data_IF_367267557812
#
_entry.id   IF_367267557812
#
_cell.length_a   1.000
_cell.length_b   1.000
_cell.length_c   1.000
_cell.angle_alpha   90.00
_cell.angle_beta   90.00
_cell.angle_gamma   90.00
#
_symmetry.space_group_name_H-M   'P 1'
#
loop_
_entity.id
_entity.type
_entity.pdbx_description
1 polymer ?
#
# COMPACT_ATOMS: atom_id res chain seq x y z
N UNK A 1 46.39 25.26 -32.35
CA UNK A 1 45.16 24.28 -30.82
C UNK A 1 45.37 23.47 -30.11
N UNK A 2 46.57 23.20 -30.29
CA UNK A 2 47.04 21.68 -29.61
C UNK A 2 48.08 21.69 -28.27
N UNK A 3 48.47 22.98 -28.01
CA UNK A 3 49.28 23.32 -26.33
C UNK A 3 48.55 23.63 -25.44
N UNK A 4 47.16 23.18 -25.32
CA UNK A 4 46.46 23.55 -24.30
C UNK A 4 46.01 22.74 -23.15
N UNK A 5 45.60 21.32 -24.08
CA UNK A 5 45.11 20.41 -23.67
C UNK A 5 46.25 19.33 -23.02
N UNK A 6 48.04 19.68 -23.48
CA UNK A 6 48.58 19.12 -22.92
C UNK A 6 49.37 19.65 -20.68
N UNK A 7 49.14 20.56 -21.18
CA UNK A 7 48.83 21.24 -19.91
C UNK A 7 48.31 20.99 -19.04
N UNK A 8 46.80 20.69 -18.99
CA UNK A 8 45.83 20.19 -18.12
C UNK A 8 45.92 18.69 -17.68
N UNK A 9 46.74 17.56 -18.23
CA UNK A 9 47.13 16.40 -17.67
C UNK A 9 48.03 16.06 -16.82
N UNK A 10 48.67 17.13 -16.99
CA UNK A 10 49.80 16.84 -15.58
C UNK A 10 49.21 17.60 -13.73
N UNK A 11 48.27 17.68 -14.02
CA UNK A 11 47.68 18.55 -12.97
C UNK A 11 46.64 17.72 -11.92
N UNK A 12 46.74 16.41 -12.19
CA UNK A 12 45.55 14.93 -12.03
C UNK A 12 46.81 14.62 -10.58
N UNK A 13 46.11 14.16 -9.43
CA UNK A 13 46.96 13.80 -8.43
C UNK A 13 46.83 12.50 -8.71
N UNK A 14 48.22 11.37 -8.39
CA UNK A 14 48.22 10.64 -8.46
C UNK A 14 47.54 9.58 -7.71
N UNK A 15 46.73 8.37 -8.47
CA UNK A 15 45.95 7.72 -7.82
C UNK A 15 46.95 6.57 -6.73
N UNK A 16 46.44 7.14 -5.16
CA UNK A 16 46.84 5.97 -4.52
C UNK A 16 46.73 4.83 -4.69
N UNK A 17 47.56 3.69 -4.41
CA UNK A 17 47.25 2.32 -4.02
C UNK A 17 46.34 1.84 -3.24
N UNK A 18 45.21 0.89 -3.76
CA UNK A 18 44.03 0.22 -2.79
C UNK A 18 44.86 -0.31 -2.14
N UNK A 19 44.43 0.03 -1.01
CA UNK A 19 45.61 -0.71 0.29
C UNK A 19 44.05 -1.90 0.88
N UNK A 20 44.15 -3.25 0.37
CA UNK A 20 43.24 -4.22 0.71
C UNK A 20 42.89 -4.21 2.15
N UNK A 21 41.89 -4.02 2.56
CA UNK A 21 41.53 -3.93 3.76
C UNK A 21 40.39 -4.91 4.13
N UNK A 22 41.08 -5.83 4.62
CA UNK A 22 40.80 -6.91 5.38
C UNK A 22 40.00 -6.43 6.65
N UNK A 23 38.85 -6.69 6.89
CA UNK A 23 37.71 -6.02 7.94
C UNK A 23 38.30 -6.74 9.34
N UNK A 24 39.58 -6.41 9.94
CA UNK A 24 39.77 -7.11 11.00
C UNK A 24 38.28 -6.43 11.95
N UNK A 25 38.01 -7.29 12.74
CA UNK A 25 36.74 -7.06 13.65
C UNK A 25 36.90 -6.83 14.59
N UNK A 26 37.29 -5.22 14.75
CA UNK A 26 37.86 -4.92 16.37
C UNK A 26 36.76 -4.99 17.02
N UNK A 27 36.98 -5.89 17.84
CA UNK A 27 35.91 -5.97 19.29
C UNK A 27 36.60 -4.89 20.08
N UNK A 28 36.07 -3.72 20.55
CA UNK A 28 36.23 -2.76 21.29
C UNK A 28 35.93 -3.35 22.38
N UNK A 29 37.92 -3.43 23.10
CA UNK A 29 37.98 -3.68 24.31
C UNK A 29 37.47 -2.67 25.48
N UNK A 30 36.45 -1.29 25.35
CA UNK A 30 36.35 -0.79 26.18
C UNK A 30 35.13 -0.11 26.02
N UNK A 31 34.32 -0.34 27.07
CA UNK A 31 32.46 0.14 26.97
C UNK A 31 31.42 -0.28 26.40
N UNK A 32 30.55 -0.05 26.61
CA UNK A 32 29.02 -0.92 26.26
C UNK A 32 29.41 -0.19 24.58
N UNK A 33 28.69 -1.61 23.68
CA UNK A 33 28.27 -0.90 22.10
C UNK A 33 27.31 -1.12 22.26
N UNK A 34 26.87 0.22 22.44
CA UNK A 34 25.32 0.60 21.71
C UNK A 34 25.35 0.77 20.02
N UNK A 35 25.03 -0.30 19.94
CA UNK A 35 24.38 -0.53 18.21
C UNK A 35 23.59 0.49 18.05
N UNK A 36 23.63 1.58 17.74
CA UNK A 36 22.78 2.78 17.36
C UNK A 36 22.40 2.53 16.12
N UNK A 37 21.08 1.61 16.17
CA UNK A 37 20.54 1.57 15.05
C UNK A 37 19.47 3.16 14.72
N UNK A 38 19.72 4.01 13.73
CA UNK A 38 19.30 5.15 13.55
C UNK A 38 17.63 4.95 13.45
N UNK A 39 16.78 5.18 14.29
CA UNK A 39 15.39 4.90 14.89
C UNK A 39 14.93 5.67 12.99
N UNK A 40 14.21 4.12 12.57
CA UNK A 40 14.00 4.72 11.20
C UNK A 40 13.20 5.65 10.78
N UNK A 41 13.65 6.49 9.46
CA UNK A 41 12.58 7.74 9.40
C UNK A 41 11.28 7.25 9.15
N UNK A 42 10.28 7.71 9.13
CA UNK A 42 8.97 7.30 8.93
C UNK A 42 8.97 6.89 7.33
N UNK A 43 8.74 5.71 7.04
CA UNK A 43 8.38 5.46 5.72
C UNK A 43 7.01 5.19 4.80
N UNK A 44 6.76 6.47 4.48
CA UNK A 44 5.03 6.34 4.02
C UNK A 44 5.03 5.36 2.42
N UNK A 45 4.03 4.77 2.30
CA UNK A 45 3.76 4.21 1.37
C UNK A 45 3.76 5.16 -0.22
N UNK A 46 4.00 4.52 -1.46
CA UNK A 46 4.05 5.36 -2.58
C UNK A 46 2.41 5.65 -2.76
N UNK A 47 2.38 6.69 -2.94
CA UNK A 47 0.86 7.11 -3.53
C UNK A 47 0.84 7.00 -5.18
N UNK A 48 0.63 5.67 -5.83
CA UNK A 48 0.19 5.11 -6.79
C UNK A 48 -1.05 4.47 -6.58
N UNK A 49 -0.80 3.68 -7.75
CA UNK A 49 -2.39 2.52 -7.80
C UNK A 49 -1.87 1.31 -6.84
N UNK A 50 -0.85 1.12 -7.34
CA UNK A 50 -0.10 -0.61 -6.97
C UNK A 50 -0.22 -0.34 -5.28
N UNK A 51 0.17 0.88 -4.51
CA UNK A 51 0.42 1.18 -3.49
C UNK A 51 -1.34 1.39 -3.11
N UNK A 52 -2.06 1.79 -3.46
CA UNK A 52 -3.71 1.92 -3.29
C UNK A 52 -4.00 0.33 -2.97
N UNK A 53 -3.97 -0.32 -3.63
CA UNK A 53 -4.39 -1.82 -4.39
C UNK A 53 -3.91 -2.25 -3.28
N UNK A 54 -2.15 -2.49 -3.10
CA UNK A 54 -2.01 -3.67 -2.19
C UNK A 54 -2.00 -3.27 -0.96
N UNK A 55 -1.23 -2.21 -0.06
CA UNK A 55 -1.55 -1.45 1.03
C UNK A 55 -2.75 -1.52 1.59
N UNK A 56 -3.48 -0.64 0.90
CA UNK A 56 -5.36 0.08 1.09
C UNK A 56 -6.02 -1.31 0.61
N UNK A 57 -6.26 -1.81 -0.41
CA UNK A 57 -7.45 -2.89 -0.65
C UNK A 57 -7.00 -3.96 0.06
N UNK A 58 -5.99 -4.71 -0.60
CA UNK A 58 -5.62 -5.83 -0.04
C UNK A 58 -5.16 -6.32 1.55
N UNK A 59 -4.64 -5.32 1.68
CA UNK A 59 -3.73 -5.27 3.35
C UNK A 59 -4.62 -4.97 4.26
N UNK A 60 -5.70 -3.63 4.03
CA UNK A 60 -6.31 -3.63 5.41
C UNK A 60 -7.90 -3.38 5.15
N UNK A 61 -8.26 -4.35 6.10
CA UNK A 61 -9.61 -4.91 6.47
C UNK A 61 -10.62 -3.23 6.50
N UNK A 62 -10.12 -2.08 6.65
CA UNK A 62 -10.95 -1.04 7.20
C UNK A 62 -11.35 -0.83 5.76
N UNK A 63 -10.23 -0.41 4.48
CA UNK A 63 -10.51 -0.29 3.18
C UNK A 63 -10.61 -0.88 2.90
N UNK A 64 -10.70 -2.40 2.73
CA UNK A 64 -11.84 -3.52 2.00
C UNK A 64 -12.93 -2.99 2.15
N UNK A 65 -13.37 -3.51 3.11
CA UNK A 65 -15.15 -3.74 3.52
C UNK A 65 -15.47 -2.75 3.17
N UNK A 66 -14.91 -1.31 3.36
CA UNK A 66 -15.20 0.46 2.74
C UNK A 66 -16.07 -0.03 1.21
N UNK A 67 -14.45 -0.48 0.69
CA UNK A 67 -14.87 -0.81 -1.35
C UNK A 67 -15.63 -1.37 -1.50
N UNK A 68 -16.24 -2.18 -0.35
CA UNK A 68 -17.15 -3.42 -1.43
C UNK A 68 -18.13 -3.05 -0.74
N UNK A 69 -18.16 -2.49 0.77
CA UNK A 69 -19.84 -2.12 0.84
C UNK A 69 -20.12 -1.22 0.02
N UNK A 70 -19.34 -0.01 -0.22
CA UNK A 70 -20.33 0.85 -1.80
C UNK A 70 -20.10 0.33 -3.02
N UNK A 71 -19.50 -0.22 -3.34
CA UNK A 71 -19.53 -0.64 -4.74
C UNK A 71 -20.73 -1.91 -4.50
N UNK A 72 -21.14 -3.12 -3.91
CA UNK A 72 -22.10 -3.71 -4.00
C UNK A 72 -23.14 -2.75 -3.61
N UNK A 73 -23.27 -1.64 -2.50
CA UNK A 73 -24.72 -0.90 -3.12
C UNK A 73 -24.64 -0.51 -3.75
N UNK A 74 -23.80 0.24 -4.57
CA UNK A 74 -23.84 0.88 -5.94
C UNK A 74 -24.79 -0.38 -7.10
N UNK A 75 -24.30 -1.22 -7.43
CA UNK A 75 -24.23 -2.30 -7.88
C UNK A 75 -25.45 -2.99 -7.68
N UNK A 76 -26.27 -2.77 -6.67
CA UNK A 76 -27.62 -3.22 -6.47
C UNK A 76 -28.94 -2.20 -6.97
N UNK A 77 -28.81 -1.19 -7.13
CA UNK A 77 -29.68 -0.01 -7.77
C UNK A 77 -30.16 -0.42 -8.68
N UNK A 78 -31.23 -0.77 -9.26
CA UNK A 78 -31.66 -0.78 -10.16
C UNK A 78 -31.59 0.08 -11.39
N UNK A 79 -31.00 -0.69 -12.75
CA UNK A 79 -31.14 0.75 -13.72
C UNK A 79 -32.52 0.41 -14.86
N UNK A 80 -33.72 1.61 -14.35
CA UNK A 80 -34.55 1.30 -15.28
C UNK A 80 -34.47 2.81 -16.42
N UNK A 81 -34.65 2.47 -17.68
CA UNK A 81 -34.84 3.30 -18.73
C UNK A 81 -36.63 3.59 -19.35
N UNK A 82 -36.16 4.76 -19.69
CA UNK A 82 -37.47 5.98 -19.76
C UNK A 82 -37.17 6.38 -21.33
N UNK A 83 -38.49 6.83 -21.66
CA UNK A 83 -39.18 7.49 -22.34
C UNK A 83 -39.93 8.34 -22.59
N UNK A 84 -39.87 9.54 -22.92
CA UNK A 84 -41.07 10.48 -22.73
C UNK A 84 -42.35 10.62 -21.18
N UNK A 85 -41.44 9.60 -19.91
CA UNK A 85 -41.82 9.66 -18.97
C UNK A 85 -42.46 7.99 -18.65
N UNK A 86 -42.68 7.29 -19.69
CA UNK A 86 -43.02 5.85 -19.55
C UNK A 86 -41.45 5.34 -19.35
N UNK A 87 -41.41 4.05 -18.65
CA UNK A 87 -40.77 3.01 -18.31
C UNK A 87 -40.85 1.65 -19.50
N UNK A 88 -39.28 1.91 -20.33
CA UNK A 88 -39.42 1.15 -21.30
C UNK A 88 -38.66 -0.36 -20.62
N UNK A 89 -39.13 -1.71 -20.86
CA UNK A 89 -39.18 -2.61 -20.24
C UNK A 89 -37.81 -3.78 -21.96
N UNK A 90 -38.61 -3.43 -22.49
CA UNK A 90 -37.68 -3.91 -24.17
C UNK A 90 -37.07 -3.30 -24.49
N UNK A 91 -35.50 -3.16 -24.30
CA UNK A 91 -34.51 -2.71 -25.25
C UNK A 91 -33.21 -3.14 -25.18
N UNK A 92 -33.02 -3.27 -26.53
CA UNK A 92 -31.19 -3.60 -26.51
C UNK A 92 -30.16 -2.94 -25.57
N UNK A 93 -30.33 -2.04 -24.73
CA UNK A 93 -29.42 -1.42 -23.91
C UNK A 93 -30.10 -1.76 -22.66
N UNK A 94 -30.89 -2.34 -22.25
CA UNK A 94 -30.85 -3.36 -20.94
C UNK A 94 -30.66 -4.37 -21.30
N UNK A 95 -30.49 -5.20 -22.09
CA UNK A 95 -30.28 -6.21 -22.47
C UNK A 95 -28.59 -5.89 -22.58
N UNK A 96 -27.89 -5.39 -22.81
CA UNK A 96 -26.62 -4.90 -23.06
C UNK A 96 -26.22 -5.37 -21.30
N UNK A 97 -26.80 -3.91 -20.78
CA UNK A 97 -26.32 -3.71 -19.29
C UNK A 97 -26.54 -4.72 -18.47
N UNK A 98 -27.90 -5.48 -18.75
CA UNK A 98 -28.10 -7.22 -18.11
C UNK A 98 -26.78 -8.04 -18.12
N UNK A 99 -26.44 -8.18 -18.98
CA UNK A 99 -25.53 -9.06 -19.61
C UNK A 99 -24.54 -8.20 -20.43
N UNK A 100 -23.19 -7.40 -19.36
CA UNK A 100 -22.42 -6.88 -20.17
C UNK A 100 -21.13 -7.25 -21.14
N UNK A 101 -21.20 -8.76 -21.23
CA UNK A 101 -20.02 -9.85 -21.54
C UNK A 101 -20.41 -11.22 -21.32
N UNK A 102 -19.85 -12.22 -22.18
CA UNK A 102 -20.32 -13.17 -21.61
C UNK A 102 -19.98 -14.06 -20.30
N UNK A 103 -18.98 -13.14 -19.54
CA UNK A 103 -18.69 -13.81 -18.07
C UNK A 103 -18.70 -12.54 -17.29
N UNK A 104 -19.78 -11.86 -17.68
CA UNK A 104 -19.98 -10.86 -16.47
C UNK A 104 -21.87 -10.29 -15.95
N UNK A 105 -22.44 -10.56 -15.44
CA UNK A 105 -23.47 -10.18 -14.52
C UNK A 105 -23.47 -8.26 -14.29
N UNK A 106 -24.74 -7.59 -14.48
CA UNK A 106 -24.59 -6.10 -14.56
C UNK A 106 -24.11 -5.97 -12.79
N UNK A 107 -24.36 -7.04 -11.89
CA UNK A 107 -23.49 -6.77 -10.75
C UNK A 107 -22.30 -6.81 -10.67
N UNK A 108 -21.82 -7.50 -11.14
CA UNK A 108 -20.27 -7.77 -11.37
C UNK A 108 -19.20 -6.88 -12.12
N UNK A 109 -19.95 -6.41 -13.42
CA UNK A 109 -19.58 -5.34 -14.07
C UNK A 109 -19.46 -4.09 -13.20
N UNK A 110 -20.59 -3.53 -12.33
CA UNK A 110 -20.97 -2.60 -11.68
C UNK A 110 -19.83 -2.88 -10.13
N UNK A 111 -20.03 -3.70 -9.52
CA UNK A 111 -19.04 -3.67 -8.69
C UNK A 111 -17.26 -3.40 -8.89
N UNK A 112 -17.00 -3.93 -9.95
CA UNK A 112 -15.74 -4.22 -10.52
C UNK A 112 -15.46 -2.73 -11.25
N UNK A 113 -16.41 -1.98 -11.94
CA UNK A 113 -15.97 -0.37 -12.11
C UNK A 113 -16.20 0.41 -11.04
N UNK A 114 -17.29 0.54 -9.82
CA UNK A 114 -17.27 1.28 -8.67
C UNK A 114 -15.86 0.70 -7.65
N UNK A 115 -15.62 -0.20 -8.08
CA UNK A 115 -14.26 -0.71 -7.14
C UNK A 115 -12.76 -0.10 -7.62
N UNK A 116 -12.97 -0.32 -8.81
CA UNK A 116 -12.09 0.45 -9.46
C UNK A 116 -11.81 2.43 -9.63
N UNK A 117 -13.13 2.51 -9.39
CA UNK A 117 -13.19 4.13 -9.03
C UNK A 117 -13.03 4.49 -7.97
N UNK A 118 -13.18 3.67 -6.52
CA UNK A 118 -12.82 4.66 -5.28
C UNK A 118 -11.35 3.51 -5.34
N UNK A 119 -10.50 2.55 -5.40
CA UNK A 119 -9.14 2.38 -5.42
C UNK A 119 -8.23 3.15 -6.67
N UNK A 120 -8.63 3.64 -7.37
CA UNK A 120 -7.94 4.45 -8.37
C UNK A 120 -8.22 5.61 -8.77
N UNK A 121 -9.35 6.25 -8.08
CA UNK A 121 -9.98 7.32 -8.63
C UNK A 121 -10.69 7.83 -10.05
N UNK A 122 -10.39 6.40 -10.86
CA UNK A 122 -10.75 6.14 -12.29
C UNK A 122 -10.93 4.80 -12.18
N UNK A 123 -12.02 4.61 -13.75
CA UNK A 123 -12.58 3.67 -14.00
C UNK A 123 -12.56 3.69 -15.44
N UNK A 124 -12.55 2.75 -16.21
CA UNK A 124 -12.41 2.44 -17.43
C UNK A 124 -13.31 1.33 -18.24
N UNK A 125 -14.16 1.87 -19.05
CA UNK A 125 -15.03 0.65 -19.75
C UNK A 125 -14.48 0.77 -21.34
N UNK A 126 -14.19 -0.37 -22.02
CA UNK A 126 -14.02 -0.91 -23.59
C UNK A 126 -15.75 -0.83 -23.73
N UNK A 127 -15.82 0.13 -24.91
CA UNK A 127 -17.42 -0.46 -25.49
C UNK A 127 -16.27 -1.16 -26.72
N UNK A 128 -17.07 -2.59 -27.03
CA UNK A 128 -17.00 -3.62 -28.24
C UNK A 128 -18.29 -3.59 -29.08
N UNK A 129 -18.00 -2.98 -29.96
CA UNK A 129 -18.68 -2.80 -31.40
C UNK A 129 -18.68 -3.94 -32.75
N UNK A 130 -20.10 -4.34 -33.26
CA UNK A 130 -19.61 -5.26 -34.13
C UNK A 130 -20.47 -5.01 -35.25
N UNK A 131 -20.36 -4.56 -36.35
CA UNK A 131 -21.25 -4.13 -37.72
C UNK A 131 -22.18 -2.58 -37.03
N UNK A 132 -21.20 -1.81 -36.53
CA UNK A 132 -22.05 -0.19 -36.31
C UNK A 132 -22.86 -0.36 -34.64
N UNK A 133 -22.81 -1.87 -34.03
CA UNK A 133 -23.73 -1.92 -33.21
C UNK A 133 -23.05 -2.33 -31.77
N UNK A 134 -23.38 -1.75 -30.65
CA UNK A 134 -22.58 -1.95 -29.74
C UNK A 134 -23.27 -3.49 -28.82
N UNK A 135 -21.90 -4.34 -28.74
CA UNK A 135 -22.21 -5.70 -27.99
C UNK A 135 -21.84 -6.12 -26.74
N UNK A 136 -20.65 -5.70 -26.22
CA UNK A 136 -20.05 -5.91 -25.05
C UNK A 136 -19.58 -4.52 -24.32
N UNK A 137 -19.86 -4.52 -23.25
CA UNK A 137 -18.78 -3.98 -22.51
C UNK A 137 -18.17 -4.94 -21.32
N UNK A 138 -16.89 -4.28 -20.93
CA UNK A 138 -15.67 -4.59 -20.65
C UNK A 138 -14.89 -3.45 -19.71
N UNK A 139 -14.91 -4.03 -18.00
CA UNK A 139 -13.79 -3.07 -17.35
C UNK A 139 -12.34 -3.29 -17.46
N UNK A 140 -11.95 -2.33 -17.34
CA UNK A 140 -10.44 -2.05 -17.55
C UNK A 140 -9.91 -2.07 -16.16
N UNK A 141 -8.39 -2.55 -16.23
CA UNK A 141 -8.14 -2.23 -14.79
C UNK A 141 -7.12 -1.03 -15.32
N UNK A 142 -7.77 -0.15 -14.32
CA UNK A 142 -6.35 1.50 -14.15
C UNK A 142 -5.11 1.51 -14.56
N UNK A 143 -4.33 0.66 -13.95
CA UNK A 143 -2.83 0.32 -13.95
C UNK A 143 -2.62 0.29 -15.09
N UNK A 144 -3.10 -0.27 -15.89
CA UNK A 144 -2.51 -0.63 -17.68
C UNK A 144 -3.30 0.55 -18.60
N UNK A 145 -4.13 1.13 -18.23
CA UNK A 145 -4.66 2.71 -19.03
C UNK A 145 -4.07 3.65 -18.89
N UNK A 146 -3.65 4.07 -20.19
CA UNK A 146 -2.57 5.63 -19.89
C UNK A 146 -3.57 6.95 -20.94
N UNK A 147 -3.68 7.71 -20.27
CA UNK A 147 -4.02 8.77 -20.64
C UNK A 147 -3.60 9.29 -22.13
N UNK A 148 -3.38 9.49 -23.57
CA UNK A 148 -2.72 10.12 -24.62
C UNK A 148 -3.24 11.51 -24.43
N UNK A 149 -2.41 12.45 -24.07
CA UNK A 149 -3.22 14.06 -23.72
C UNK A 149 -2.59 14.43 -25.83
N UNK A 150 -3.91 15.39 -26.34
CA UNK A 150 -3.65 15.85 -27.19
C UNK A 150 -3.00 17.33 -27.15
N UNK A 151 -2.44 17.83 -27.96
CA UNK A 151 -1.87 19.34 -28.19
C UNK A 151 -2.86 20.11 -27.80
N UNK A 152 -4.11 20.36 -28.08
CA UNK A 152 -4.94 21.47 -27.20
C UNK A 152 -5.29 20.94 -25.66
N UNK A 153 -4.72 19.34 -24.93
CA UNK A 153 -4.30 19.43 -23.68
C UNK A 153 -5.53 18.40 -23.37
N UNK A 154 -6.64 18.54 -24.09
CA UNK A 154 -7.73 17.21 -24.12
C UNK A 154 -7.29 15.82 -24.63
N UNK A 155 -7.94 14.79 -23.68
CA UNK A 155 -7.38 13.53 -24.00
C UNK A 155 -7.39 13.32 -25.75
N UNK A 156 -6.31 12.74 -26.69
CA UNK A 156 -6.34 12.41 -27.89
C UNK A 156 -6.93 10.56 -28.00
N UNK A 157 -6.75 9.83 -27.30
CA UNK A 157 -7.08 8.39 -27.11
C UNK A 157 -6.77 8.13 -25.55
N UNK A 158 -6.79 6.60 -25.90
CA UNK A 158 -6.10 5.66 -24.14
C UNK A 158 -5.04 4.50 -24.94
N UNK A 159 -3.92 4.67 -23.86
CA UNK A 159 -3.33 3.33 -24.00
C UNK A 159 -3.73 2.15 -23.31
N UNK A 160 -4.02 1.24 -24.11
CA UNK A 160 -4.11 -0.11 -22.58
C UNK A 160 -3.37 -1.02 -23.36
N UNK A 161 -1.88 -1.60 -21.92
CA UNK A 161 -0.88 -2.15 -22.20
C UNK A 161 -1.27 -3.54 -20.99
N UNK A 162 -1.18 -4.67 -21.82
CA UNK A 162 -1.39 -6.20 -20.64
C UNK A 162 -0.68 -7.23 -21.43
N UNK A 163 0.31 -7.68 -20.98
CA UNK A 163 0.95 -8.76 -21.66
C UNK A 163 2.43 -8.07 -22.12
N UNK A 164 2.81 -7.25 -22.32
CA UNK A 164 3.63 -7.03 -23.02
C UNK A 164 2.84 -6.33 -24.16
N UNK A 165 2.14 -6.35 -24.54
CA UNK A 165 1.41 -5.78 -25.85
C UNK A 165 0.47 -4.35 -25.83
N UNK A 166 0.59 -3.32 -26.34
CA UNK A 166 0.00 -1.69 -25.85
C UNK A 166 -1.03 -1.90 -27.24
N UNK A 167 -2.44 -1.35 -26.66
CA UNK A 167 -3.83 -1.20 -27.74
C UNK A 167 -3.67 -0.27 -27.51
N UNK A 168 -3.97 0.97 -28.99
CA UNK A 168 -4.33 2.32 -28.74
C UNK A 168 -5.89 2.48 -29.02
N UNK A 169 -6.42 3.23 -28.37
CA UNK A 169 -8.10 3.66 -28.67
C UNK A 169 -8.02 5.47 -29.13
N UNK A 170 -8.63 5.39 -30.00
CA UNK A 170 -8.35 6.62 -30.25
C UNK A 170 -9.67 7.55 -29.84
N UNK A 171 -9.93 8.83 -29.79
CA UNK A 171 -11.36 9.11 -29.14
C UNK A 171 -12.57 9.29 -29.76
N UNK A 172 -12.41 9.22 -31.33
CA UNK A 172 -13.02 9.65 -32.46
C UNK A 172 -13.74 8.40 -32.38
N UNK A 173 -15.29 8.83 -32.35
CA UNK A 173 -16.44 7.72 -32.25
C UNK A 173 -16.77 6.77 -33.31
N UNK A 174 -16.56 5.61 -32.92
CA UNK A 174 -16.83 4.32 -33.95
C UNK A 174 -18.26 4.03 -33.65
N UNK A 175 -19.07 4.55 -35.08
CA UNK A 175 -20.16 3.95 -34.97
C UNK A 175 -20.88 4.65 -33.74
N UNK A 176 -20.66 6.15 -33.35
CA UNK A 176 -21.22 7.09 -32.85
C UNK A 176 -21.00 7.08 -31.02
N UNK A 177 -20.01 5.64 -30.80
CA UNK A 177 -20.01 5.47 -29.51
C UNK A 177 -18.11 5.58 -29.13
N UNK A 178 -17.68 6.07 -28.27
CA UNK A 178 -16.45 6.62 -27.70
C UNK A 178 -16.00 4.86 -27.53
N UNK A 179 -14.88 4.43 -28.17
CA UNK A 179 -14.43 3.42 -27.83
C UNK A 179 -13.61 3.02 -25.87
N UNK A 180 -14.00 3.55 -25.36
CA UNK A 180 -13.42 4.13 -24.29
C UNK A 180 -14.67 4.93 -23.17
N UNK A 181 -15.03 4.62 -22.13
CA UNK A 181 -15.43 5.64 -21.81
C UNK A 181 -14.68 5.67 -20.52
N UNK A 182 -14.53 6.75 -19.80
CA UNK A 182 -13.47 7.26 -18.74
C UNK A 182 -14.36 8.28 -17.57
N UNK A 183 -14.40 7.41 -16.74
CA UNK A 183 -15.12 8.11 -15.02
C UNK A 183 -13.97 8.35 -14.77
N UNK A 184 -13.68 9.53 -14.09
CA UNK A 184 -12.89 9.63 -12.72
C UNK A 184 -13.12 10.73 -12.02
N UNK A 185 -12.96 10.12 -10.41
CA UNK A 185 -13.10 11.53 -9.34
C UNK A 185 -12.28 12.90 -9.36
N UNK A 186 -13.10 13.78 -9.14
CA UNK A 186 -12.38 15.36 -8.64
C UNK A 186 -10.94 14.57 -8.16
N UNK A 187 -10.02 15.22 -9.58
CA UNK A 187 -8.86 16.03 -8.85
C UNK A 187 -8.25 17.41 -9.00
N UNK A 188 -7.74 17.69 -7.85
CA UNK A 188 -7.56 19.47 -7.91
C UNK A 188 -6.77 19.02 -8.42
N UNK A 189 -5.68 18.70 -8.90
CA UNK A 189 -3.71 19.17 -9.37
C UNK A 189 -3.95 18.63 -10.55
N UNK A 190 -4.67 17.51 -11.35
CA UNK A 190 -4.54 16.16 -12.11
C UNK A 190 -6.47 16.68 -13.81
N UNK A 191 -5.51 17.25 -14.52
CA UNK A 191 -6.86 17.24 -15.82
C UNK A 191 -6.84 15.53 -16.10
N UNK A 192 -6.56 14.73 -16.30
CA UNK A 192 -6.60 13.62 -16.79
C UNK A 192 -7.09 12.45 -15.67
N UNK A 193 -6.37 12.72 -14.80
CA UNK A 193 -6.71 11.60 -13.61
C UNK A 193 -7.44 12.13 -12.50
N UNK A 194 -8.39 10.89 -12.05
CA UNK A 194 -9.11 11.53 -10.79
C UNK A 194 -8.08 11.20 -9.65
N UNK A 195 -8.49 11.47 -8.49
CA UNK A 195 -8.13 11.08 -7.10
C UNK A 195 -9.24 10.15 -6.46
N UNK A 196 -8.24 9.17 -6.07
CA UNK A 196 -8.46 8.07 -4.70
C UNK A 196 -9.12 8.66 -3.55
N UNK A 197 -10.29 8.15 -2.91
CA UNK A 197 -10.56 8.64 -1.48
C UNK A 197 -9.15 7.65 -0.59
N UNK A 198 -8.92 6.58 -1.50
CA UNK A 198 -7.48 5.87 -0.05
C UNK A 198 -6.12 7.03 -0.12
N UNK A 199 -5.97 8.04 -1.40
CA UNK A 199 -4.89 8.22 -0.99
C UNK A 199 -5.49 9.37 -0.44
N UNK A 200 -6.15 10.42 -0.35
CA UNK A 200 -6.70 10.98 0.86
C UNK A 200 -6.29 10.13 2.60
N UNK A 201 -6.65 8.64 2.27
CA UNK A 201 -6.91 8.01 3.69
C UNK A 201 -5.00 7.59 3.99
N UNK A 202 -4.18 7.77 2.74
CA UNK A 202 -3.02 7.15 2.86
C UNK A 202 -1.91 6.94 4.15
N UNK A 203 -2.10 8.16 4.63
CA UNK A 203 -1.26 8.30 6.14
C UNK A 203 -2.45 7.21 7.37
N UNK A 204 -3.34 7.13 7.22
CA UNK A 204 -4.00 6.62 7.93
C UNK A 204 -4.20 5.24 8.15
N UNK A 205 -3.70 5.17 6.70
CA UNK A 205 -3.70 3.25 6.20
C UNK A 205 -2.64 3.18 6.84
N UNK A 206 -1.46 3.63 6.52
CA UNK A 206 0.16 3.10 7.06
C UNK A 206 0.08 3.41 8.70
N UNK A 207 -0.24 3.97 9.32
CA UNK A 207 -0.51 3.92 10.37
C UNK A 207 -1.31 2.82 11.31
N UNK A 208 -2.54 3.24 10.22
CA UNK A 208 -2.97 1.47 10.87
C UNK A 208 -2.48 0.11 10.65
N UNK A 209 -2.29 -0.46 9.07
CA UNK A 209 -1.10 -1.12 9.09
C UNK A 209 -0.44 -1.26 9.82
N UNK A 210 0.94 -0.19 10.02
CA UNK A 210 1.95 -0.33 11.00
C UNK A 210 1.26 -1.24 12.49
N UNK A 211 0.58 -0.50 13.14
CA UNK A 211 -0.11 -0.72 14.16
C UNK A 211 -0.47 -2.29 14.66
N UNK A 212 -0.84 -2.23 13.39
CA UNK A 212 -1.05 -4.01 13.28
C UNK A 212 -0.21 -5.47 12.98
N UNK A 213 0.78 -4.51 12.19
CA UNK A 213 2.10 -5.07 12.58
C UNK A 213 2.96 -5.40 13.43
N UNK A 214 3.12 -3.98 14.27
CA UNK A 214 3.52 -4.02 15.39
C UNK A 214 2.62 -5.17 16.48
N UNK A 215 1.42 -5.32 16.46
CA UNK A 215 0.76 -6.07 17.34
C UNK A 215 1.10 -7.63 16.88
N UNK A 216 1.05 -7.48 15.88
CA UNK A 216 1.54 -8.97 15.47
C UNK A 216 2.79 -9.21 15.89
N UNK A 217 3.98 -8.17 15.64
CA UNK A 217 5.24 -8.58 15.95
C UNK A 217 5.39 -8.88 17.45
N UNK A 218 4.87 -8.22 18.38
CA UNK A 218 4.82 -8.41 19.77
C UNK A 218 4.24 -9.85 20.29
N UNK A 219 3.19 -9.95 20.04
CA UNK A 219 2.68 -11.28 19.61
C UNK A 219 3.41 -12.49 19.84
N UNK A 220 4.38 -12.17 18.55
CA UNK A 220 5.18 -13.57 17.96
C UNK A 220 5.97 -13.74 18.72
N UNK A 221 6.99 -12.44 19.53
CA UNK A 221 7.83 -12.09 20.58
C UNK A 221 7.28 -12.01 21.93
N UNK A 222 5.89 -13.03 22.00
CA UNK A 222 5.99 -13.52 23.54
C UNK A 222 5.74 -11.80 24.20
N UNK A 223 5.31 -10.90 23.78
CA UNK A 223 4.91 -9.66 24.13
C UNK A 223 5.43 -8.94 25.19
N UNK A 224 7.37 -9.27 24.93
CA UNK A 224 8.07 -8.53 25.39
C UNK A 224 8.83 -7.82 25.01
N UNK A 225 8.90 -6.64 25.77
CA UNK A 225 9.64 -5.06 25.01
C UNK A 225 10.89 -5.65 25.30
N UNK A 226 11.37 -5.38 24.38
CA UNK A 226 13.19 -5.25 23.95
C UNK A 226 13.61 -5.00 25.04
N UNK A 227 14.96 -5.24 25.42
CA UNK A 227 15.39 -4.93 26.49
C UNK A 227 16.91 -4.96 26.26
N UNK A 228 17.77 -4.79 27.19
CA UNK A 228 19.61 -4.74 27.49
C UNK A 228 19.46 -6.05 28.40
N UNK A 229 20.11 -7.33 28.04
CA UNK A 229 21.20 -7.86 29.10
C UNK A 229 22.09 -7.65 29.82
N UNK A 230 22.10 -6.77 30.92
CA UNK A 230 23.77 -6.37 31.52
C UNK A 230 24.06 -7.15 32.35
N UNK A 231 25.51 -7.77 31.59
CA UNK A 231 26.20 -8.36 32.46
C UNK A 231 26.90 -7.60 33.51
N UNK A 232 26.75 -7.30 34.73
CA UNK A 232 27.53 -6.90 36.13
C UNK A 232 28.49 -7.95 36.59
N UNK A 233 29.70 -8.42 35.53
CA UNK A 233 30.25 -9.03 36.26
C UNK A 233 31.30 -8.37 37.03
N UNK A 234 32.05 -8.81 38.07
CA UNK A 234 32.86 -8.26 39.25
C UNK A 234 34.33 -8.67 39.29
N UNK A 235 34.28 -9.67 38.30
CA UNK A 235 35.57 -10.21 37.68
C UNK A 235 35.82 -10.78 36.23
N UNK A 236 35.47 -9.54 35.01
CA UNK A 236 36.14 -9.37 33.88
C UNK A 236 34.91 -9.42 32.37
N UNK A 237 35.06 -9.46 31.53
CA UNK A 237 34.28 -8.92 30.48
C UNK A 237 33.67 -10.50 29.86
N UNK A 238 32.40 -11.13 29.53
CA UNK A 238 31.89 -12.47 28.54
C UNK A 238 33.38 -12.36 27.06
N UNK A 239 33.51 -13.71 27.47
CA UNK A 239 34.27 -13.77 26.46
C UNK A 239 33.58 -14.46 24.74
N UNK A 240 34.04 -13.93 23.64
CA UNK A 240 33.03 -14.32 22.40
C UNK A 240 32.38 -15.83 21.98
N UNK A 241 33.20 -16.53 23.02
CA UNK A 241 31.93 -18.00 22.66
C UNK A 241 31.17 -17.60 23.93
N UNK A 242 31.62 -17.00 24.68
CA UNK A 242 30.56 -17.30 26.24
C UNK A 242 29.26 -16.08 25.57
N UNK A 243 29.30 -14.87 24.96
CA UNK A 243 28.66 -14.00 24.41
C UNK A 243 27.88 -14.90 23.35
N UNK A 244 28.54 -15.30 22.43
CA UNK A 244 27.64 -16.46 21.15
C UNK A 244 26.78 -17.43 21.78
N UNK A 245 27.11 -17.85 22.65
CA UNK A 245 26.54 -19.27 23.64
C UNK A 245 25.27 -18.32 24.31
N UNK A 246 25.54 -17.59 24.79
CA UNK A 246 24.24 -16.74 25.99
C UNK A 246 23.53 -16.16 24.81
N UNK A 247 23.75 -15.23 23.35
CA UNK A 247 23.05 -15.12 22.64
C UNK A 247 22.17 -16.02 21.92
N UNK A 248 22.79 -17.84 21.43
CA UNK A 248 22.01 -18.26 20.95
C UNK A 248 20.77 -19.24 21.84
N UNK A 249 21.01 -19.00 23.27
CA UNK A 249 20.02 -19.64 24.31
C UNK A 249 19.08 -18.81 24.37
N UNK A 250 19.40 -17.45 24.65
CA UNK A 250 17.73 -16.55 24.46
C UNK A 250 17.47 -16.35 23.42
N UNK A 251 17.75 -16.35 21.91
CA UNK A 251 17.19 -16.88 20.63
C UNK A 251 16.12 -18.13 20.61
N UNK A 252 16.78 -19.16 21.26
CA UNK A 252 16.19 -20.53 21.08
C UNK A 252 15.39 -20.72 22.81
N UNK A 253 15.39 -19.83 23.61
CA UNK A 253 14.82 -20.51 24.80
C UNK A 253 13.89 -19.26 24.76
N UNK A 254 13.39 -17.94 24.63
CA UNK A 254 12.73 -16.84 24.79
C UNK A 254 11.96 -16.19 23.21
N UNK A 255 12.70 -16.45 22.27
CA UNK A 255 11.58 -16.11 21.21
C UNK A 255 10.17 -16.73 20.70
N UNK A 256 9.59 -16.49 20.47
CA UNK A 256 8.39 -16.99 19.93
C UNK A 256 7.23 -16.70 20.75
N UNK A 257 6.28 -16.93 19.79
CA UNK A 257 5.15 -16.90 20.68
C UNK A 257 4.42 -18.43 21.63
N UNK A 258 5.28 -19.87 21.11
CA UNK A 258 5.00 -20.95 22.18
C UNK A 258 6.37 -21.05 23.05
N UNK A 259 6.77 -19.95 23.74
CA UNK A 259 8.03 -19.59 24.98
C UNK A 259 7.29 -18.69 25.78
N UNK A 260 6.17 -17.84 25.29
CA UNK A 260 5.18 -16.72 25.98
C UNK A 260 5.05 -16.95 27.47
N UNK A 261 5.90 -16.17 28.36
CA UNK A 261 5.17 -16.50 29.52
C UNK A 261 6.48 -17.33 30.41
N UNK A 262 7.32 -17.45 29.91
CA UNK A 262 8.50 -18.10 30.49
C UNK A 262 9.20 -17.84 31.65
N UNK A 263 9.68 -17.82 32.60
CA UNK A 263 10.36 -17.65 33.44
C UNK A 263 11.73 -17.29 33.20
N UNK A 264 12.83 -15.99 32.77
CA UNK A 264 13.90 -16.14 32.16
C UNK A 264 14.84 -16.06 33.72
N UNK A 265 15.38 -17.06 34.22
CA UNK A 265 16.36 -17.52 35.30
C UNK A 265 17.58 -16.82 34.88
N UNK A 266 17.81 -15.91 35.91
CA UNK A 266 19.29 -15.13 35.61
C UNK A 266 20.32 -15.37 36.61
N UNK A 267 21.49 -16.24 35.63
CA UNK A 267 22.78 -16.34 36.64
C UNK A 267 23.70 -15.37 36.38
N UNK A 268 24.68 -15.30 37.55
CA UNK A 268 26.37 -15.15 37.27
C UNK A 268 26.34 -13.05 37.24
N UNK A 269 25.11 -13.06 37.77
CA UNK A 269 25.36 -11.16 37.85
C UNK A 269 24.61 -10.67 36.85
N UNK A 270 24.17 -11.27 35.45
CA UNK A 270 22.68 -11.22 34.80
C UNK A 270 21.85 -9.89 35.24
N UNK A 271 21.22 -8.60 34.51
CA UNK A 271 20.48 -8.24 35.08
C UNK A 271 19.78 -7.71 33.63
N UNK A 272 18.50 -8.21 33.55
CA UNK A 272 17.24 -7.55 32.73
C UNK A 272 16.75 -6.15 32.57
N UNK A 273 17.09 -5.04 31.72
CA UNK A 273 16.71 -3.45 31.81
C UNK A 273 15.81 -3.69 30.90
N UNK A 274 14.61 -3.66 31.16
CA UNK A 274 13.62 -3.06 29.72
C UNK A 274 13.88 -1.49 29.65
N UNK A 275 14.09 -1.35 27.81
CA UNK A 275 15.00 -0.55 26.97
C UNK A 275 13.35 -0.02 26.70
N UNK A 276 12.44 -0.29 26.27
CA UNK A 276 11.41 0.02 25.15
C UNK A 276 10.35 0.77 26.59
N UNK A 277 9.31 1.53 25.99
CA UNK A 277 8.18 1.63 26.15
C UNK A 277 6.99 0.63 26.36
N UNK A 278 5.78 0.54 27.10
CA UNK A 278 5.17 -0.78 27.39
C UNK A 278 4.30 -0.31 26.53
N UNK A 279 3.52 -1.34 25.23
CA UNK A 279 2.27 -1.07 24.55
C UNK A 279 1.13 -0.09 25.20
N UNK A 280 1.06 0.19 26.22
CA UNK A 280 -0.01 1.13 27.47
C UNK A 280 0.62 2.23 26.99
N UNK A 281 2.29 2.34 26.92
CA UNK A 281 2.64 3.71 27.03
C UNK A 281 2.48 4.40 25.78
N UNK A 282 2.43 3.51 24.95
CA UNK A 282 1.92 4.45 23.40
C UNK A 282 1.15 4.61 22.98
N UNK A 283 -0.01 3.86 23.15
CA UNK A 283 -1.22 4.06 22.86
C UNK A 283 -1.53 3.72 21.81
N UNK A 284 -1.21 2.48 21.10
CA UNK A 284 -1.49 1.90 20.15
C UNK A 284 -3.11 1.62 18.81
N UNK A 285 -3.29 1.21 20.36
CA UNK A 285 -4.79 0.72 20.70
C UNK A 285 -5.88 2.11 20.13
N UNK A 286 -5.86 2.73 20.83
CA UNK A 286 -6.13 4.37 20.47
C UNK A 286 -6.04 5.00 18.71
N UNK A 287 -4.54 4.99 18.37
CA UNK A 287 -3.74 5.37 17.12
C UNK A 287 -4.12 4.60 16.31
N UNK A 288 -4.55 3.33 16.25
CA UNK A 288 -5.25 2.11 15.36
C UNK A 288 -7.16 2.39 15.36
N UNK A 289 -7.78 2.21 16.53
CA UNK A 289 -8.61 3.22 16.06
C UNK A 289 -8.81 4.81 15.30
N UNK A 290 -8.19 5.70 16.20
CA UNK A 290 -8.69 6.67 15.32
C UNK A 290 -8.08 7.12 13.57
N UNK A 291 -6.83 6.37 13.19
CA UNK A 291 -6.54 5.90 12.17
C UNK A 291 -7.99 4.94 11.13
N UNK A 292 -8.71 3.99 11.46
CA UNK A 292 -9.73 3.43 11.23
C UNK A 292 -10.62 4.09 10.81
N UNK A 293 -10.83 5.39 11.94
CA UNK A 293 -12.56 6.27 11.84
C UNK A 293 -11.73 7.43 10.65
N UNK A 294 -10.60 7.49 10.58
CA UNK A 294 -9.98 8.47 9.46
C UNK A 294 -10.20 8.21 8.20
N UNK A 295 -9.76 6.64 7.98
CA UNK A 295 -9.75 6.35 7.02
C UNK A 295 -11.70 5.77 6.44
N UNK A 296 -12.88 5.54 7.25
CA UNK A 296 -14.07 5.62 7.11
C UNK A 296 -14.76 6.72 6.65
N UNK A 297 -13.87 8.03 7.31
CA UNK A 297 -14.44 9.45 7.07
C UNK A 297 -13.95 9.71 5.48
N UNK A 298 -12.61 9.15 5.19
CA UNK A 298 -12.31 9.45 3.77
C UNK A 298 -13.16 8.51 2.50
N UNK A 299 -14.14 7.49 3.04
CA UNK A 299 -14.01 6.38 2.08
C UNK A 299 -16.05 6.89 1.99
N UNK A 300 -16.09 8.01 3.16
CA UNK A 300 -17.90 8.28 3.52
C UNK A 300 -18.61 7.26 4.06
N UNK A 301 -17.84 6.08 5.08
CA UNK A 301 -18.72 4.96 5.56
C UNK A 301 -18.90 5.60 6.90
N UNK A 302 -20.24 5.09 7.55
CA UNK A 302 -20.20 5.70 9.15
C UNK A 302 -19.43 4.30 10.06
N UNK A 303 -18.54 4.73 10.96
CA UNK A 303 -17.86 3.84 11.56
C UNK A 303 -18.56 2.59 12.03
N UNK A 304 -19.39 3.14 12.65
CA UNK A 304 -20.59 1.76 13.26
C UNK A 304 -20.69 0.74 12.01
N UNK A 305 -20.89 0.96 11.21
CA UNK A 305 -21.32 -0.12 10.08
C UNK A 305 -19.88 -0.66 9.40
N UNK A 306 -18.72 -0.67 10.04
CA UNK A 306 -17.38 -0.95 10.02
C UNK A 306 -16.66 -1.62 11.01
N UNK A 307 -17.81 -1.68 12.62
CA UNK A 307 -17.14 -2.53 13.52
C UNK A 307 -16.31 -1.58 14.27
N UNK A 308 -16.07 -0.19 13.80
CA UNK A 308 -14.91 0.86 14.32
C UNK A 308 -15.77 1.15 15.83
N UNK A 309 -15.06 0.75 16.94
CA UNK A 309 -15.60 1.52 18.38
C UNK A 309 -15.37 2.53 18.53
N UNK A 310 -16.24 3.16 19.48
CA UNK A 310 -16.27 4.79 19.55
C UNK A 310 -17.62 5.46 19.56
N UNK A 311 -17.65 6.94 19.86
CA UNK A 311 -18.96 7.91 19.35
C UNK A 311 -19.05 7.61 18.18
N UNK A 312 -20.21 7.40 17.83
CA UNK A 312 -21.09 7.49 16.25
C UNK A 312 -22.13 8.46 16.22
N UNK A 313 -22.01 8.79 17.07
CA UNK A 313 -22.51 10.44 17.01
C UNK A 313 -22.36 11.89 15.77
#
# INVERSE_FOLDING_TARGET
>A
MSRILDAMSRLLPARAPKADAHPEGKASAVGPLIAWEPLGQPVWSPRDYAAFAREGYMQNAIVYRSVRMISEAAASVPLLLYEGGEEIAEHGLIDLIARPSPDHTTADFLESWYGFLLVAGNAYVEAVGVGGRLRELHVLRPDRMKVIPGTDGWPEGFEYSAGGRSVRFAEEPVASVRPILHVRLFHPDNDHYGMSPIEAAAAAIDIHNAAGGWNKALLDNSARPSGALVYAAKSGNLTGEQFARLKSELEAGFQGARNAGRPLLLEGGLDWKPLSLSPKDMDFVEAKHAAAREIALAMGVPPMLLGIPGDNT
#
